data_IF_700909858249
#
_entry.id   IF_700909858249
#
_cell.length_a   1.000
_cell.length_b   1.000
_cell.length_c   1.000
_cell.angle_alpha   90.00
_cell.angle_beta   90.00
_cell.angle_gamma   90.00
#
_symmetry.space_group_name_H-M   'P 1'
#
loop_
_entity.id
_entity.type
_entity.pdbx_description
1 polymer ?
#
# COMPACT_ATOMS: atom_id res chain seq x y z
N UNK A 1 -0.51 -23.71 6.40
CA UNK A 1 -0.43 -22.88 5.99
C UNK A 1 0.04 -21.51 6.45
N UNK A 2 0.57 -20.73 6.25
CA UNK A 2 1.13 -19.92 6.16
C UNK A 2 0.30 -18.80 5.74
N UNK A 3 0.02 -17.60 6.45
CA UNK A 3 -0.80 -16.66 6.16
C UNK A 3 -0.01 -15.21 5.71
N UNK A 4 -0.16 -15.15 4.53
CA UNK A 4 0.07 -14.38 3.49
C UNK A 4 -0.59 -13.23 3.63
N UNK A 5 -0.55 -11.72 3.36
CA UNK A 5 -0.80 -10.66 3.41
C UNK A 5 -0.57 -9.60 2.34
N UNK A 6 -1.26 -9.23 1.81
CA UNK A 6 -1.78 -8.47 0.33
C UNK A 6 -2.51 -6.79 0.94
N UNK A 7 -1.03 -5.79 1.11
CA UNK A 7 -1.66 -4.58 1.14
C UNK A 7 -2.08 -3.90 -0.24
N UNK A 8 -3.08 -2.39 -0.71
CA UNK A 8 -3.06 -2.49 -1.99
C UNK A 8 -3.26 -0.62 -1.55
N UNK A 9 -3.31 -0.19 -2.82
CA UNK A 9 -3.09 1.16 -2.37
C UNK A 9 -3.88 1.64 -3.69
N UNK A 10 -5.12 2.13 -3.19
CA UNK A 10 -5.78 3.28 -4.41
C UNK A 10 -5.21 4.63 -4.34
N UNK A 11 -5.25 5.24 -5.64
CA UNK A 11 -4.62 6.62 -5.77
C UNK A 11 -5.57 7.75 -6.38
N UNK A 12 -5.59 8.95 -5.81
CA UNK A 12 -6.18 9.99 -6.06
C UNK A 12 -5.85 11.17 -6.10
N UNK A 13 -5.52 11.15 -7.88
CA UNK A 13 -4.67 12.33 -8.32
C UNK A 13 -5.41 13.93 -8.35
N UNK A 14 -4.37 14.63 -8.09
CA UNK A 14 -4.75 16.51 -7.35
C UNK A 14 -4.67 16.86 -9.25
N UNK A 15 -5.15 17.57 -9.55
CA UNK A 15 -4.86 18.61 -10.75
C UNK A 15 -3.46 19.09 -11.12
N UNK A 16 -2.76 19.31 -9.66
CA UNK A 16 -1.22 19.83 -9.95
C UNK A 16 -0.75 18.69 -9.26
N UNK A 17 -0.96 17.62 -9.33
CA UNK A 17 -0.30 16.50 -8.63
C UNK A 17 0.58 15.50 -9.80
N UNK A 18 1.31 14.47 -9.26
CA UNK A 18 2.42 13.54 -10.19
C UNK A 18 1.00 13.13 -10.78
N UNK A 19 1.77 12.77 -12.17
CA UNK A 19 0.66 12.07 -13.07
C UNK A 19 1.22 10.36 -12.95
N UNK A 20 0.36 9.60 -13.29
CA UNK A 20 0.16 8.21 -12.36
C UNK A 20 1.45 7.60 -13.19
N UNK A 21 2.10 7.71 -14.18
CA UNK A 21 3.38 7.20 -14.66
C UNK A 21 5.01 7.74 -13.58
N UNK A 22 4.79 9.04 -12.78
CA UNK A 22 5.28 9.44 -11.81
C UNK A 22 5.29 9.02 -10.56
N UNK A 23 3.94 8.21 -10.12
CA UNK A 23 3.60 7.79 -9.24
C UNK A 23 4.07 6.26 -9.18
N UNK A 24 3.72 5.58 -10.29
CA UNK A 24 4.47 4.12 -10.56
C UNK A 24 6.15 4.06 -10.56
N UNK A 25 6.81 5.13 -11.16
CA UNK A 25 8.38 5.82 -10.64
C UNK A 25 8.12 5.38 -9.19
N UNK A 26 8.28 5.72 -8.58
CA UNK A 26 7.92 6.34 -6.65
C UNK A 26 7.84 4.95 -6.27
N UNK A 27 6.52 3.92 -6.50
CA UNK A 27 6.11 3.22 -5.71
C UNK A 27 6.61 1.09 -6.08
N UNK A 28 6.95 1.26 -7.76
CA UNK A 28 7.31 0.39 -7.85
C UNK A 28 9.61 -0.18 -7.50
N UNK A 29 10.10 0.85 -7.39
CA UNK A 29 11.17 0.23 -6.65
C UNK A 29 10.56 -0.38 -4.82
N UNK A 30 10.00 -0.07 -4.46
CA UNK A 30 9.52 -0.55 -3.45
C UNK A 30 8.63 -1.43 -3.27
N UNK A 31 8.59 -1.80 -4.44
CA UNK A 31 7.88 -3.51 -4.40
C UNK A 31 6.41 -3.30 -4.91
N UNK A 32 5.85 -2.22 -5.09
CA UNK A 32 4.47 -2.53 -5.12
C UNK A 32 4.39 -2.77 -7.03
N UNK A 33 3.30 -3.52 -7.11
CA UNK A 33 2.99 -3.78 -8.84
C UNK A 33 1.92 -3.19 -8.61
N UNK A 34 1.39 -2.57 -10.32
CA UNK A 34 0.40 -2.14 -10.73
C UNK A 34 -0.66 -3.27 -10.90
N UNK A 35 -2.06 -3.38 -10.35
CA UNK A 35 -2.84 -4.21 -10.53
C UNK A 35 -4.15 -3.22 -11.61
N UNK A 36 -5.29 -4.08 -12.07
CA UNK A 36 -6.02 -3.74 -12.82
C UNK A 36 -7.35 -3.59 -11.68
N UNK A 37 -8.64 -3.53 -11.69
CA UNK A 37 -9.43 -3.72 -11.32
C UNK A 37 -10.08 -2.11 -10.09
N UNK A 38 -9.80 -2.92 -8.84
CA UNK A 38 -10.60 -1.65 -7.43
C UNK A 38 -9.57 -0.93 -6.59
N UNK A 39 -8.12 -1.57 -7.14
CA UNK A 39 -7.16 -0.68 -6.62
C UNK A 39 -6.17 -0.58 -7.65
N UNK A 40 -5.33 0.46 -7.42
CA UNK A 40 -4.16 0.65 -8.39
C UNK A 40 -2.49 -0.06 -8.38
N UNK A 41 -2.60 -0.20 -7.06
CA UNK A 41 -1.16 -1.19 -6.94
C UNK A 41 -1.20 -1.95 -5.27
N UNK A 42 -0.64 -2.94 -5.53
CA UNK A 42 -0.49 -3.97 -4.47
C UNK A 42 1.09 -4.21 -4.05
N UNK A 43 1.26 -5.04 -3.03
CA UNK A 43 2.35 -4.96 -2.00
C UNK A 43 1.95 -6.80 -1.34
N UNK A 44 2.60 -7.60 -1.80
CA UNK A 44 2.99 -8.69 -1.19
C UNK A 44 3.92 -8.83 -0.13
N UNK A 45 3.11 -8.84 1.41
CA UNK A 45 4.21 -8.86 2.36
C UNK A 45 5.14 -9.95 2.21
N UNK A 46 6.19 -10.15 2.39
CA UNK A 46 7.11 -11.30 2.30
C UNK A 46 7.04 -12.62 3.49
N UNK A 47 7.70 -13.68 3.30
CA UNK A 47 7.68 -14.55 3.47
C UNK A 47 7.99 -14.92 5.03
N UNK A 48 9.08 -13.87 5.41
CA UNK A 48 9.70 -13.46 6.71
C UNK A 48 9.03 -12.47 7.34
N UNK A 49 7.88 -12.16 7.36
CA UNK A 49 7.15 -10.57 7.62
C UNK A 49 5.73 -10.79 7.46
N UNK A 50 5.20 -10.85 8.90
CA UNK A 50 3.50 -10.59 9.06
C UNK A 50 2.87 -12.53 9.02
N UNK A 51 3.80 -13.42 9.22
CA UNK A 51 3.27 -14.70 9.61
C UNK A 51 2.89 -14.84 10.79
N UNK A 52 1.25 -15.29 11.05
CA UNK A 52 0.83 -15.60 12.32
C UNK A 52 1.30 -15.32 13.57
N UNK A 53 1.05 -14.08 14.48
CA UNK A 53 0.65 -14.40 15.98
C UNK A 53 1.70 -12.97 16.10
N UNK A 54 3.03 -12.50 16.33
CA UNK A 54 3.71 -11.60 16.78
C UNK A 54 3.55 -9.69 15.90
N UNK A 55 3.57 -10.07 14.95
CA UNK A 55 4.23 -8.15 14.28
C UNK A 55 3.20 -7.99 12.92
N UNK A 56 1.86 -8.35 12.53
CA UNK A 56 0.87 -7.99 11.76
C UNK A 56 0.85 -6.28 11.65
N UNK A 57 0.19 -5.96 12.78
CA UNK A 57 -0.07 -4.41 13.01
C UNK A 57 1.14 -3.33 13.07
N UNK A 58 2.91 -4.18 13.51
CA UNK A 58 3.86 -3.27 13.24
C UNK A 58 4.29 -3.34 12.10
N UNK A 59 4.18 -4.45 11.19
CA UNK A 59 4.35 -4.34 9.31
C UNK A 59 3.26 -3.54 8.67
N UNK A 60 2.25 -3.66 9.28
CA UNK A 60 1.50 -2.86 8.46
C UNK A 60 1.99 -1.11 8.94
N UNK A 61 2.13 -0.95 9.68
CA UNK A 61 2.59 0.09 10.25
C UNK A 61 3.88 0.93 9.67
N UNK A 62 5.07 -0.40 9.30
CA UNK A 62 6.11 -0.14 8.79
C UNK A 62 5.92 0.08 7.02
N UNK A 63 4.91 -0.48 6.69
CA UNK A 63 4.10 -0.56 4.85
C UNK A 63 3.48 1.14 5.06
N UNK A 64 2.45 1.44 5.79
CA UNK A 64 2.10 2.78 6.01
C UNK A 64 3.05 4.07 6.31
N UNK A 65 4.73 3.96 6.49
CA UNK A 65 5.26 4.71 6.56
C UNK A 65 6.45 4.72 5.36
N UNK A 66 6.14 3.65 5.21
CA UNK A 66 7.54 3.91 3.98
C UNK A 66 6.19 4.23 2.74
N UNK A 67 5.31 4.02 2.62
CA UNK A 67 4.06 4.85 1.42
C UNK A 67 4.14 6.01 1.70
N UNK A 68 4.37 6.31 3.05
CA UNK A 68 3.23 7.89 3.01
C UNK A 68 5.00 8.64 2.73
N UNK A 69 6.01 8.12 3.48
CA UNK A 69 7.45 9.01 3.41
C UNK A 69 7.50 9.02 2.06
N UNK A 70 7.01 8.34 0.86
CA UNK A 70 7.67 7.94 -0.31
C UNK A 70 7.14 9.19 -1.12
N UNK A 71 5.60 9.15 -1.10
CA UNK A 71 4.47 10.07 -1.32
C UNK A 71 4.09 11.34 -0.61
N UNK A 72 4.94 11.28 0.37
CA UNK A 72 5.14 12.69 1.05
C UNK A 72 5.60 14.21 -0.16
N UNK A 73 5.06 14.77 0.04
CA UNK A 73 5.27 15.87 -1.09
C UNK A 73 4.89 16.14 -2.03
N UNK A 74 4.48 14.97 -2.49
CA UNK A 74 3.14 14.73 -3.94
C UNK A 74 1.96 15.10 -3.48
N UNK A 75 1.03 16.32 -4.25
CA UNK A 75 -0.06 16.85 -4.03
C UNK A 75 -0.94 15.51 -4.53
N UNK A 76 -1.35 14.69 -3.80
CA UNK A 76 -2.46 13.67 -4.23
C UNK A 76 -3.15 12.85 -2.66
N UNK A 77 -4.11 12.47 -2.81
CA UNK A 77 -4.48 11.38 -2.16
C UNK A 77 -4.30 10.22 -1.77
N UNK A 78 -4.19 9.14 -1.38
CA UNK A 78 -4.04 7.66 -1.20
C UNK A 78 -4.43 7.19 -0.15
N UNK A 79 -5.35 5.72 -0.52
CA UNK A 79 -5.99 5.13 0.85
C UNK A 79 -4.68 3.94 0.94
N UNK A 80 -4.93 2.84 2.18
CA UNK A 80 -4.00 1.72 2.38
C UNK A 80 -5.52 0.41 2.68
N UNK A 81 -5.43 -0.61 2.05
CA UNK A 81 -6.37 -1.71 2.61
C UNK A 81 -5.55 -2.62 2.66
N UNK A 82 -5.29 -3.85 4.04
CA UNK A 82 -4.77 -5.25 3.77
C UNK A 82 -5.48 -5.92 4.34
N UNK A 83 -5.75 -6.85 3.61
CA UNK A 83 -6.33 -8.27 3.45
C UNK A 83 -5.16 -9.67 3.53
N UNK A 84 -5.79 -10.37 4.80
CA UNK A 84 -5.44 -11.78 4.69
C UNK A 84 -5.62 -12.60 3.06
N UNK A 85 -4.84 -13.22 2.35
CA UNK A 85 -4.92 -13.74 1.61
C UNK A 85 -6.35 -15.11 2.06
N UNK A 86 -6.96 -15.17 1.31
CA UNK A 86 -8.14 -15.73 0.81
C UNK A 86 -9.21 -15.19 2.27
N UNK A 87 -9.41 -14.14 3.24
CA UNK A 87 -10.24 -13.44 3.86
C UNK A 87 -10.64 -12.28 2.67
N UNK A 88 -12.11 -11.59 3.26
CA UNK A 88 -12.49 -10.33 2.80
C UNK A 88 -12.33 -9.05 4.17
N UNK A 89 -11.48 -9.03 4.14
CA UNK A 89 -10.68 -7.83 4.50
C UNK A 89 -10.84 -7.97 5.99
N UNK A 90 -9.57 -7.01 6.74
CA UNK A 90 -9.48 -6.78 8.36
C UNK A 90 -8.57 -4.80 8.75
N UNK A 91 -8.31 -4.27 7.69
CA UNK A 91 -8.04 -3.22 8.12
C UNK A 91 -7.87 -2.09 6.85
N UNK A 92 -8.18 -0.28 6.67
CA UNK A 92 -8.46 0.32 6.01
C UNK A 92 -7.83 1.78 6.52
N UNK A 93 -7.14 2.34 6.11
CA UNK A 93 -6.74 3.80 6.19
C UNK A 93 -6.35 4.51 4.99
N UNK A 94 -6.85 6.23 5.16
CA UNK A 94 -6.92 6.78 3.96
C UNK A 94 -5.45 8.15 4.69
N UNK A 95 -5.24 8.54 3.90
CA UNK A 95 -4.22 9.42 3.70
C UNK A 95 -4.28 10.91 2.76
N UNK A 96 -3.69 11.81 3.00
CA UNK A 96 -3.36 13.13 2.38
C UNK A 96 -2.65 13.69 2.28
N UNK A 97 -1.65 14.05 1.19
CA UNK A 97 -0.56 14.54 1.49
C UNK A 97 -0.16 15.96 0.85
N UNK A 98 0.09 17.21 0.93
CA UNK A 98 0.71 18.41 1.04
C UNK A 98 1.83 18.26 0.80
#
# INVERSE_FOLDING_TARGET
MEDKYVTYIGVNLCPDGPSPTEVTKILEPLGWRPVYGAFDYAYQWGDNWGTKGQNWEEYFSYVERVVHHALKGYNLNYYLRTFREGTEGEHYRTYTTY
#
